data_IF_276558633523
#
_entry.id   IF_276558633523
#
_cell.length_a   1.000
_cell.length_b   1.000
_cell.length_c   1.000
_cell.angle_alpha   90.00
_cell.angle_beta   90.00
_cell.angle_gamma   90.00
#
_symmetry.space_group_name_H-M   'P 1'
#
loop_
_entity.id
_entity.type
_entity.pdbx_description
1 polymer ?
#
# COMPACT_ATOMS: atom_id res chain seq x y z
N UNK A 1 -0.84 -2.93 -5.32
CA UNK A 1 -2.57 -3.70 -5.57
C UNK A 1 -2.39 -4.87 -6.40
N UNK A 2 -2.25 -3.90 -7.84
CA UNK A 2 -2.23 -4.86 -8.59
C UNK A 2 -1.10 -6.02 -8.95
N UNK A 3 0.13 -5.55 -8.61
CA UNK A 3 1.36 -6.81 -8.41
C UNK A 3 0.20 -7.67 -7.14
N UNK A 4 -0.10 -7.56 -6.05
CA UNK A 4 -0.41 -8.53 -5.45
C UNK A 4 -1.70 -9.25 -5.74
N UNK A 5 -2.54 -8.09 -6.55
CA UNK A 5 -3.83 -9.22 -7.27
C UNK A 5 -3.21 -9.90 -8.47
N UNK A 6 -2.40 -9.88 -9.07
CA UNK A 6 -1.86 -10.38 -10.53
C UNK A 6 -1.17 -11.79 -9.50
N UNK A 7 -1.00 -12.17 -8.45
CA UNK A 7 0.15 -12.71 -7.92
C UNK A 7 -0.86 -13.97 -7.14
N UNK A 8 -1.89 -13.58 -6.53
CA UNK A 8 -3.33 -13.96 -6.17
C UNK A 8 -3.86 -14.89 -7.19
N UNK A 9 -4.01 -14.45 -8.28
CA UNK A 9 -4.86 -14.82 -9.29
C UNK A 9 -3.62 -16.00 -10.32
N UNK A 10 -2.37 -15.62 -10.24
CA UNK A 10 -1.66 -16.53 -10.48
C UNK A 10 -1.78 -18.27 -9.54
N UNK A 11 -1.67 -17.72 -8.28
CA UNK A 11 -1.89 -18.97 -7.69
C UNK A 11 -2.94 -19.32 -7.54
N UNK A 12 -4.13 -19.16 -8.31
CA UNK A 12 -5.85 -20.14 -8.54
C UNK A 12 -6.20 -19.21 -7.45
N UNK A 13 -6.46 -18.24 -6.20
CA UNK A 13 -7.12 -17.59 -5.26
C UNK A 13 -7.91 -16.77 -5.60
N UNK A 14 -8.98 -16.97 -6.51
CA UNK A 14 -10.09 -15.92 -7.21
C UNK A 14 -10.79 -15.65 -5.86
N UNK A 15 -10.82 -16.21 -4.73
CA UNK A 15 -12.43 -16.21 -4.10
C UNK A 15 -11.49 -15.39 -2.57
N UNK A 16 -10.28 -15.17 -2.58
CA UNK A 16 -10.02 -14.60 -1.25
C UNK A 16 -10.09 -13.01 -1.82
N UNK A 17 -10.55 -11.93 -1.59
CA UNK A 17 -10.04 -10.46 -1.29
C UNK A 17 -8.35 -10.25 -1.60
N UNK A 18 -8.17 -9.71 -2.96
CA UNK A 18 -6.10 -9.47 -2.59
C UNK A 18 -6.40 -8.03 -1.83
N UNK A 19 -7.32 -7.26 -1.54
CA UNK A 19 -7.21 -6.12 -0.20
C UNK A 19 -6.72 -6.66 0.82
N UNK A 20 -7.08 -7.53 1.30
CA UNK A 20 -7.08 -8.22 2.78
C UNK A 20 -5.66 -8.51 2.88
N UNK A 21 -4.77 -8.90 2.01
CA UNK A 21 -3.60 -9.33 1.74
C UNK A 21 -2.54 -7.90 1.71
N UNK A 22 -3.45 -7.22 0.34
CA UNK A 22 -2.45 -6.03 0.15
C UNK A 22 -2.46 -4.91 1.21
N UNK A 23 -3.31 -4.96 2.42
CA UNK A 23 -3.54 -3.99 3.48
C UNK A 23 -1.86 -4.40 4.46
N UNK A 24 -1.39 -5.15 5.23
CA UNK A 24 -0.54 -5.41 5.83
C UNK A 24 0.55 -4.88 5.17
N UNK A 25 1.01 -5.10 3.36
CA UNK A 25 2.12 -5.03 2.79
C UNK A 25 1.69 -3.64 2.76
N UNK A 26 0.83 -2.77 2.57
CA UNK A 26 0.24 -1.20 2.01
C UNK A 26 0.94 -0.68 3.58
N UNK A 27 0.92 -1.11 4.71
CA UNK A 27 1.01 -0.56 6.28
C UNK A 27 2.26 -0.92 6.29
N UNK A 28 2.91 -1.49 6.22
CA UNK A 28 4.18 -2.02 6.40
C UNK A 28 5.59 -1.00 5.87
N UNK A 29 4.84 -0.83 4.22
CA UNK A 29 5.96 0.00 3.43
C UNK A 29 5.68 1.39 3.61
N UNK A 30 4.49 2.02 4.21
CA UNK A 30 3.97 3.08 4.53
C UNK A 30 5.00 3.47 5.85
N UNK A 31 5.32 3.40 6.82
CA UNK A 31 5.76 3.05 7.57
C UNK A 31 7.23 2.83 7.73
N UNK A 32 7.85 2.02 6.74
CA UNK A 32 9.16 1.80 6.59
C UNK A 32 9.57 3.18 5.47
N UNK A 33 8.83 3.98 4.69
CA UNK A 33 9.38 4.82 3.93
C UNK A 33 8.63 6.19 4.71
N UNK A 34 8.62 6.07 6.29
CA UNK A 34 8.26 7.10 6.83
C UNK A 34 7.39 8.33 6.17
N UNK A 35 6.05 7.71 5.70
CA UNK A 35 5.05 8.03 4.94
C UNK A 35 4.55 9.37 5.16
N UNK A 36 4.47 8.86 7.00
CA UNK A 36 3.61 10.22 7.70
C UNK A 36 4.89 11.78 7.58
N UNK A 37 5.54 11.73 7.36
CA UNK A 37 6.16 12.63 7.86
C UNK A 37 6.63 13.55 6.05
N UNK A 38 6.43 12.54 5.32
CA UNK A 38 6.86 12.98 3.89
C UNK A 38 5.32 13.77 3.56
N UNK A 39 3.99 13.01 3.76
CA UNK A 39 3.09 13.97 3.03
C UNK A 39 2.78 14.75 4.46
N UNK A 40 2.80 15.04 5.52
CA UNK A 40 2.73 16.37 6.33
C UNK A 40 3.73 17.46 5.65
N UNK A 41 5.17 16.92 5.75
CA UNK A 41 6.32 17.67 5.18
C UNK A 41 5.90 18.64 3.51
N UNK A 42 5.05 17.46 2.76
CA UNK A 42 4.65 18.16 1.13
C UNK A 42 3.57 18.97 2.15
N UNK A 43 2.31 18.74 2.44
CA UNK A 43 1.28 19.60 2.86
C UNK A 43 1.90 21.24 3.36
N UNK A 44 2.84 20.97 4.60
CA UNK A 44 2.94 22.37 5.00
C UNK A 44 3.75 22.95 3.27
N UNK A 45 4.81 22.71 2.94
CA UNK A 45 5.29 23.02 1.32
C UNK A 45 4.42 23.65 1.05
N UNK A 46 3.22 23.24 0.96
CA UNK A 46 2.24 23.35 -0.45
C UNK A 46 1.54 25.01 -0.21
N UNK A 47 1.51 24.98 1.11
CA UNK A 47 0.59 26.19 1.65
C UNK A 47 1.63 27.50 1.54
N UNK A 48 2.93 27.33 1.60
CA UNK A 48 3.98 28.64 1.92
C UNK A 48 4.49 28.72 0.16
#
# INVERSE_FOLDING_TARGET
>A
DMVVASVLMAMGMMMLPPVIIALPFKIIFFVLVDGWYMIVGSLVRSFG
#
